data_IF_614900101682
#
_entry.id   IF_614900101682
#
_cell.length_a   1.000
_cell.length_b   1.000
_cell.length_c   1.000
_cell.angle_alpha   90.00
_cell.angle_beta   90.00
_cell.angle_gamma   90.00
#
_symmetry.space_group_name_H-M   'P 1'
#
loop_
_entity.id
_entity.type
_entity.pdbx_description
1 polymer ?
#
# COMPACT_ATOMS: atom_id res chain seq x y z
N UNK A 1 -15.39 5.02 -1.53
CA UNK A 1 -15.31 6.15 -2.42
C UNK A 1 -13.83 6.66 -1.67
N UNK A 2 -12.81 6.75 -3.17
CA UNK A 2 -11.82 7.84 -2.65
C UNK A 2 -11.89 9.40 -3.07
N UNK A 3 -12.43 9.67 -3.79
CA UNK A 3 -12.67 10.76 -4.27
C UNK A 3 -12.82 11.87 -3.38
N UNK A 4 -13.59 11.72 -2.39
CA UNK A 4 -13.51 12.67 -1.24
C UNK A 4 -12.34 12.90 -0.85
N UNK A 5 -11.22 12.89 -1.02
CA UNK A 5 -9.86 12.75 -0.32
C UNK A 5 -9.44 13.86 -1.11
N UNK A 6 -8.21 14.48 -0.96
CA UNK A 6 -8.02 15.47 -1.58
C UNK A 6 -6.25 14.71 -2.52
N UNK A 7 -6.54 15.16 -3.35
CA UNK A 7 -5.13 14.36 -4.41
C UNK A 7 -3.87 15.29 -3.57
N UNK A 8 -2.85 14.70 -3.08
CA UNK A 8 -1.59 15.00 -2.87
C UNK A 8 -0.73 15.02 -4.10
N UNK A 9 0.53 16.51 -4.11
CA UNK A 9 1.11 17.09 -5.32
C UNK A 9 2.06 17.00 -4.63
N UNK A 10 2.48 17.21 -3.80
CA UNK A 10 3.63 17.24 -2.63
C UNK A 10 3.89 16.31 -1.70
N UNK A 11 5.33 16.14 -1.59
CA UNK A 11 5.79 15.28 -0.67
C UNK A 11 5.19 15.08 0.66
N UNK A 12 5.00 13.72 0.74
CA UNK A 12 4.11 13.34 2.58
C UNK A 12 5.40 13.70 3.69
N UNK A 13 4.41 14.05 4.91
CA UNK A 13 4.89 13.79 5.98
C UNK A 13 5.30 12.08 6.92
N UNK A 14 6.13 12.02 7.75
CA UNK A 14 6.25 11.15 8.23
C UNK A 14 4.79 11.21 9.14
N UNK A 15 4.29 9.85 9.43
CA UNK A 15 2.88 9.60 10.05
C UNK A 15 1.84 10.06 9.42
N UNK A 16 1.25 10.42 8.39
CA UNK A 16 0.74 10.70 6.76
C UNK A 16 -0.03 9.45 6.68
N UNK A 17 -1.35 9.39 7.00
CA UNK A 17 -2.07 7.89 6.24
C UNK A 17 -2.66 8.78 4.98
N UNK A 18 -2.32 7.90 3.82
CA UNK A 18 -3.18 7.85 2.39
C UNK A 18 -3.30 7.11 1.83
N UNK A 19 -4.23 7.21 0.64
CA UNK A 19 -4.60 5.90 0.00
C UNK A 19 -3.45 6.57 -1.74
N UNK A 20 -3.65 5.11 -2.20
CA UNK A 20 -2.84 5.19 -3.20
C UNK A 20 -2.58 4.13 -4.17
N UNK A 21 -2.59 4.04 -5.50
CA UNK A 21 -2.20 3.17 -6.50
C UNK A 21 -1.18 2.88 -6.47
N UNK A 22 -0.17 1.46 -7.11
CA UNK A 22 1.02 1.65 -7.73
C UNK A 22 1.05 0.70 -8.90
N UNK A 23 1.97 0.31 -9.13
CA UNK A 23 2.12 -0.42 -10.06
C UNK A 23 2.49 -1.86 -9.91
N UNK A 24 1.61 -3.13 -9.75
CA UNK A 24 2.20 -4.45 -9.18
C UNK A 24 2.90 -5.08 -10.24
N UNK A 25 3.55 -6.02 -9.90
CA UNK A 25 4.07 -7.01 -11.01
C UNK A 25 2.64 -8.16 -11.04
N UNK A 26 1.97 -8.91 -11.59
CA UNK A 26 1.28 -9.64 -11.82
C UNK A 26 2.06 -10.98 -12.02
N UNK A 27 0.97 -11.91 -11.87
CA UNK A 27 1.80 -13.49 -12.01
C UNK A 27 1.61 -13.59 -13.27
N UNK A 28 1.76 -12.66 -14.31
CA UNK A 28 2.00 -13.00 -15.90
C UNK A 28 3.28 -12.25 -16.04
N UNK A 29 4.34 -11.71 -14.70
CA UNK A 29 5.22 -10.54 -14.97
C UNK A 29 4.97 -9.55 -15.87
N UNK A 30 3.41 -8.93 -15.85
CA UNK A 30 2.81 -7.94 -16.45
C UNK A 30 2.47 -6.91 -15.42
N UNK A 31 2.94 -5.57 -16.43
CA UNK A 31 2.72 -4.49 -14.87
C UNK A 31 0.91 -3.99 -14.88
N UNK A 32 0.53 -4.51 -13.74
CA UNK A 32 -0.83 -4.33 -13.51
C UNK A 32 -0.94 -2.74 -12.80
N UNK A 33 -1.84 -2.19 -12.82
CA UNK A 33 -2.52 -0.92 -11.34
C UNK A 33 -3.08 -1.70 -10.58
N UNK A 34 -2.87 -1.40 -9.42
CA UNK A 34 -3.17 -2.36 -7.88
C UNK A 34 -4.19 -1.35 -7.77
N UNK A 35 -5.21 -2.00 -6.70
CA UNK A 35 -6.46 -0.84 -6.24
C UNK A 35 -6.19 0.24 -5.24
N UNK A 36 -7.06 0.32 -4.81
CA UNK A 36 -6.27 1.66 -3.88
C UNK A 36 -5.75 0.54 -2.71
N UNK A 37 -4.49 1.29 -2.23
CA UNK A 37 -4.21 0.71 -0.91
C UNK A 37 -4.09 1.86 -0.06
N UNK A 38 -4.39 1.64 1.17
CA UNK A 38 -4.30 2.57 2.33
C UNK A 38 -2.91 1.98 2.98
N UNK A 39 -2.34 3.08 3.72
CA UNK A 39 -1.31 3.13 4.63
C UNK A 39 -0.56 3.97 4.76
N UNK A 40 -0.22 4.06 6.03
CA UNK A 40 0.70 5.23 6.67
C UNK A 40 2.02 4.96 6.80
N UNK A 41 2.90 6.10 6.30
CA UNK A 41 4.05 7.07 5.92
C UNK A 41 4.69 7.03 7.12
N UNK A 42 5.84 5.25 7.28
CA UNK A 42 6.34 5.07 8.67
C UNK A 42 8.15 5.84 8.35
N UNK A 43 8.22 5.60 7.07
CA UNK A 43 9.60 6.30 6.84
C UNK A 43 9.90 7.34 5.62
N UNK A 44 10.87 7.64 5.45
CA UNK A 44 11.15 8.61 4.40
C UNK A 44 12.54 8.77 4.14
N UNK A 45 13.05 8.72 2.57
CA UNK A 45 14.29 9.39 2.59
C UNK A 45 14.45 10.28 1.67
N UNK A 46 14.41 11.30 1.76
CA UNK A 46 14.65 12.97 1.03
C UNK A 46 15.52 12.58 -0.12
N UNK A 47 16.47 12.06 -0.15
CA UNK A 47 17.65 12.17 -1.05
C UNK A 47 17.27 11.26 -2.15
N UNK A 48 16.19 10.15 -2.26
CA UNK A 48 15.72 9.02 -3.25
C UNK A 48 14.50 9.36 -3.66
N UNK A 49 13.83 10.48 -2.58
CA UNK A 49 12.40 10.39 -2.60
C UNK A 49 11.52 8.86 -2.35
N UNK A 50 12.53 8.13 -1.44
CA UNK A 50 11.76 7.18 -1.39
C UNK A 50 11.03 7.10 -0.25
N UNK A 51 9.79 6.32 -0.44
CA UNK A 51 8.95 6.39 1.18
C UNK A 51 8.50 4.90 1.84
N UNK A 52 8.56 4.59 2.72
CA UNK A 52 8.23 3.80 3.48
C UNK A 52 6.84 3.61 4.05
N UNK A 53 5.93 2.64 3.62
CA UNK A 53 4.21 2.94 3.86
C UNK A 53 4.45 1.32 4.49
N UNK A 54 3.81 1.53 5.40
CA UNK A 54 3.05 0.69 6.06
C UNK A 54 1.54 0.34 5.95
N UNK A 55 0.98 -0.76 4.86
CA UNK A 55 -0.03 -0.79 4.46
C UNK A 55 -1.39 -0.90 5.90
N UNK A 56 -2.73 -0.77 5.51
CA UNK A 56 -3.55 -0.64 6.47
C UNK A 56 -3.93 -2.27 6.48
N UNK A 57 -4.01 -3.09 7.38
CA UNK A 57 -5.07 -4.83 7.06
C UNK A 57 -6.05 -4.80 6.40
N UNK A 58 -6.89 -3.83 6.45
CA UNK A 58 -8.21 -3.42 6.45
C UNK A 58 -8.49 -3.72 4.59
N UNK A 59 -7.44 -3.11 3.39
CA UNK A 59 -7.59 -3.04 2.84
C UNK A 59 -6.74 -3.80 1.78
N UNK A 60 -6.08 -4.84 2.31
CA UNK A 60 -5.19 -6.03 1.56
C UNK A 60 -6.06 -7.38 1.88
N UNK A 61 -7.59 -7.04 3.02
CA UNK A 61 -8.88 -8.09 2.00
C UNK A 61 -9.95 -8.44 0.95
N UNK A 62 -9.17 -7.34 -0.37
CA UNK A 62 -9.24 -7.44 -1.57
C UNK A 62 -9.09 -9.43 -2.08
N UNK A 63 -10.42 -10.26 -1.70
CA UNK A 63 -10.72 -11.64 -1.96
C UNK A 63 -9.41 -12.19 -2.79
N UNK A 64 -7.98 -12.19 -2.39
CA UNK A 64 -7.06 -13.08 -3.01
C UNK A 64 -7.15 -14.55 -1.97
N UNK A 65 -8.27 -15.07 -3.25
CA UNK A 65 -8.62 -16.85 -2.67
C UNK A 65 -7.17 -17.52 -1.93
N UNK A 66 -7.48 -17.44 -0.58
CA UNK A 66 -6.15 -18.59 -0.14
C UNK A 66 -5.28 -19.04 -1.22
N UNK A 67 -4.25 -19.10 -1.45
CA UNK A 67 -3.88 -20.09 -2.52
C UNK A 67 -3.13 -21.70 -1.92
N UNK A 68 -3.42 -22.47 -2.65
CA UNK A 68 -3.04 -23.84 -1.53
C UNK A 68 -1.61 -23.90 -1.29
N UNK A 69 -0.61 -22.74 -1.27
CA UNK A 69 0.63 -22.54 -0.47
C UNK A 69 0.74 -21.52 0.23
N UNK A 70 -0.48 -20.85 1.29
CA UNK A 70 -0.73 -19.77 1.72
C UNK A 70 -1.04 -20.45 2.95
N UNK A 71 -0.09 -20.25 4.06
CA UNK A 71 -0.15 -20.46 5.66
C UNK A 71 -1.44 -19.82 6.09
N UNK A 72 -1.90 -21.00 6.79
CA UNK A 72 -3.39 -20.11 7.22
C UNK A 72 -3.45 -20.18 9.10
N UNK A 73 -3.96 -19.36 9.43
CA UNK A 73 -4.08 -19.40 11.27
C UNK A 73 -5.79 -20.79 11.27
N UNK A 74 -5.59 -21.07 12.26
CA UNK A 74 -6.67 -21.85 12.99
C UNK A 74 -7.72 -21.83 12.57
N UNK A 75 -8.45 -20.44 12.72
CA UNK A 75 -10.01 -20.10 12.12
C UNK A 75 -9.64 -19.68 10.22
N UNK A 76 -8.46 -20.18 9.89
CA UNK A 76 -8.45 -20.67 8.35
C UNK A 76 -8.00 -19.04 7.65
N UNK A 77 -7.74 -18.07 8.31
CA UNK A 77 -7.01 -16.56 8.17
C UNK A 77 -6.25 -16.42 7.27
N UNK A 78 -5.52 -16.42 6.29
CA UNK A 78 -4.04 -16.49 5.63
C UNK A 78 -3.25 -15.49 6.52
N UNK A 79 -2.29 -16.02 7.12
CA UNK A 79 -1.34 -15.25 7.86
C UNK A 79 0.14 -15.06 6.62
N UNK A 80 -0.45 -13.99 6.76
CA UNK A 80 0.84 -12.57 6.14
C UNK A 80 2.65 -12.30 7.18
N UNK A 81 2.73 -12.51 6.74
CA UNK A 81 4.96 -11.87 6.96
C UNK A 81 4.72 -10.50 7.48
N UNK A 82 5.12 -9.99 8.71
CA UNK A 82 5.35 -8.77 8.90
C UNK A 82 5.67 -7.63 7.67
N UNK A 83 6.51 -8.56 6.58
CA UNK A 83 7.35 -7.65 5.58
C UNK A 83 6.09 -7.13 4.72
N UNK A 84 5.31 -8.33 4.29
CA UNK A 84 4.28 -7.86 3.73
C UNK A 84 3.38 -6.47 3.75
N UNK A 85 3.53 -6.03 4.86
CA UNK A 85 2.83 -4.92 5.82
C UNK A 85 3.73 -3.64 5.20
N UNK A 86 4.62 -3.75 4.57
CA UNK A 86 5.75 -2.65 4.27
C UNK A 86 6.06 -2.58 3.15
N UNK A 87 5.45 -1.50 2.66
CA UNK A 87 5.99 -1.25 1.23
C UNK A 87 6.42 -0.35 1.12
N UNK A 88 7.86 -0.40 0.23
CA UNK A 88 9.01 0.49 -0.27
C UNK A 88 8.62 1.07 -2.08
N UNK A 89 8.45 2.18 -2.08
CA UNK A 89 8.09 2.75 -3.22
C UNK A 89 8.89 4.43 -3.27
N UNK A 90 9.13 4.86 -4.50
CA UNK A 90 9.40 6.16 -4.93
C UNK A 90 7.97 6.80 -5.07
N UNK A 91 8.60 8.26 -4.56
CA UNK A 91 7.13 9.16 -4.61
C UNK A 91 6.28 9.40 -5.98
N UNK A 92 7.25 8.77 -6.88
CA UNK A 92 7.24 9.49 -8.55
C UNK A 92 6.17 7.82 -8.77
N UNK A 93 6.57 6.57 -8.00
CA UNK A 93 5.95 5.63 -8.93
C UNK A 93 4.38 5.84 -8.30
N UNK A 94 4.08 6.10 -7.18
CA UNK A 94 2.63 6.66 -6.41
C UNK A 94 1.67 7.28 -7.58
N UNK A 95 0.57 6.36 -8.02
CA UNK A 95 -0.55 6.78 -8.70
C UNK A 95 -1.90 7.25 -8.29
N UNK A 96 -1.97 8.08 -8.54
CA UNK A 96 -3.26 9.23 -7.71
C UNK A 96 -3.77 8.95 -5.81
N UNK A 97 -1.63 9.68 -5.59
CA UNK A 97 -1.50 10.04 -4.10
C UNK A 97 -3.33 10.92 -3.56
N UNK A 98 -3.54 10.18 -2.50
CA UNK A 98 -4.78 11.04 -1.75
C UNK A 98 -4.38 11.19 -0.62
N UNK A 99 -4.76 12.32 0.00
CA UNK A 99 -4.16 12.60 1.76
C UNK A 99 -6.03 12.31 2.46
N UNK A 100 -5.61 11.20 3.80
CA UNK A 100 -6.40 10.38 4.03
C UNK A 100 -7.04 11.14 5.50
N UNK A 101 -5.29 11.37 5.96
CA UNK A 101 -5.33 12.16 7.45
C UNK A 101 -3.74 12.31 7.54
N UNK A 102 -3.91 13.91 8.09
CA UNK A 102 -2.91 14.18 8.77
C UNK A 102 -2.34 13.60 10.16
N UNK A 103 -1.03 13.57 10.50
CA UNK A 103 -0.99 12.80 12.26
C UNK A 103 0.03 14.28 12.67
#
# INVERSE_FOLDING_TARGET
DFSQYPSMRKFPKRNYIMAFKHLEIGENYCPKLSNFKIGKVVHIDKNEKQLTIKLDNSVINGDEELGKFDLADEDGKRIRSLSEFQLILSWNDLIEPKLIKKN
#
